data_IF_901582988595
#
_entry.id   IF_901582988595
#
_cell.length_a   1.000
_cell.length_b   1.000
_cell.length_c   1.000
_cell.angle_alpha   90.00
_cell.angle_beta   90.00
_cell.angle_gamma   90.00
#
_symmetry.space_group_name_H-M   'P 1'
#
loop_
_entity.id
_entity.type
_entity.pdbx_description
1 polymer ?
#
# COMPACT_ATOMS: atom_id res chain seq x y z
N UNK A 1 -8.50 -87.91 33.77
CA UNK A 1 -9.21 -89.17 33.88
C UNK A 1 -8.12 -90.66 35.16
N UNK A 2 -7.00 -89.80 34.77
CA UNK A 2 -5.82 -90.77 35.39
C UNK A 2 -5.86 -90.73 36.61
N UNK A 3 -5.80 -89.17 37.22
CA UNK A 3 -5.92 -88.83 38.40
C UNK A 3 -6.87 -89.48 39.49
N UNK A 4 -8.17 -89.41 38.57
CA UNK A 4 -9.12 -90.02 39.85
C UNK A 4 -9.22 -91.55 40.52
N UNK A 5 -8.65 -92.32 39.06
CA UNK A 5 -8.42 -93.84 39.20
C UNK A 5 -7.27 -94.18 40.10
N UNK A 6 -6.31 -93.40 40.32
CA UNK A 6 -4.95 -93.41 41.08
C UNK A 6 -5.63 -92.81 42.89
N UNK A 7 -6.40 -92.17 42.97
CA UNK A 7 -6.85 -91.59 44.41
C UNK A 7 -7.91 -92.97 44.52
N UNK A 8 -8.89 -93.80 44.06
CA UNK A 8 -9.42 -94.56 44.15
C UNK A 8 -8.69 -95.76 44.52
N UNK A 9 -7.34 -96.22 43.83
CA UNK A 9 -6.57 -97.10 44.20
C UNK A 9 -6.01 -97.14 45.15
N UNK A 10 -5.45 -95.53 46.05
CA UNK A 10 -4.77 -95.34 47.13
C UNK A 10 -5.67 -95.22 48.17
N UNK A 11 -7.07 -94.99 47.94
CA UNK A 11 -8.26 -94.72 49.23
C UNK A 11 -8.47 -96.85 49.39
N UNK A 12 -8.47 -97.07 48.49
CA UNK A 12 -8.81 -99.14 48.56
C UNK A 12 -7.66 -99.29 49.54
N UNK A 13 -6.63 -99.38 48.75
CA UNK A 13 -5.53 -99.76 49.47
C UNK A 13 -5.18 -99.27 51.02
N UNK A 14 -5.27 -98.00 51.70
CA UNK A 14 -5.45 -97.70 52.80
C UNK A 14 -6.56 -98.19 53.40
N UNK A 15 -8.18 -98.50 52.91
CA UNK A 15 -8.88 -98.82 53.79
C UNK A 15 -9.03 -100.40 53.56
N UNK A 16 -7.98 -101.19 52.85
CA UNK A 16 -7.59 -102.75 52.99
C UNK A 16 -6.92 -102.72 54.31
N UNK A 17 -5.99 -102.08 54.49
CA UNK A 17 -5.47 -102.25 55.64
C UNK A 17 -5.30 -101.87 56.61
N UNK A 18 -6.32 -100.82 56.62
CA UNK A 18 -7.18 -100.70 57.71
C UNK A 18 -8.20 -101.53 58.36
N UNK A 19 -8.31 -102.36 57.62
CA UNK A 19 -9.46 -103.46 57.88
C UNK A 19 -8.69 -104.63 58.21
N UNK A 20 -7.41 -104.46 58.18
CA UNK A 20 -6.55 -105.61 58.36
C UNK A 20 -6.01 -105.55 60.12
N UNK A 21 -5.74 -104.16 60.21
CA UNK A 21 -5.45 -103.90 61.32
C UNK A 21 -6.17 -104.32 62.56
N UNK A 22 -7.80 -104.30 61.99
CA UNK A 22 -9.11 -104.32 62.96
C UNK A 22 -8.56 -106.13 63.53
N UNK A 23 -8.18 -106.54 62.83
CA UNK A 23 -7.89 -108.27 62.93
C UNK A 23 -6.77 -108.37 63.83
N UNK A 24 -5.48 -107.28 62.95
CA UNK A 24 -3.88 -108.22 64.05
C UNK A 24 -3.77 -106.54 64.22
N UNK A 25 -3.81 -106.26 65.73
CA UNK A 25 -3.03 -105.20 66.41
C UNK A 25 -2.11 -104.77 66.49
N UNK A 26 -1.24 -105.26 65.35
CA UNK A 26 0.83 -105.10 64.92
C UNK A 26 0.45 -104.02 63.60
N UNK A 27 -0.26 -104.61 63.08
CA UNK A 27 -1.07 -103.08 61.88
C UNK A 27 -1.15 -102.20 61.74
N UNK A 28 -2.25 -102.01 63.22
CA UNK A 28 -2.67 -100.59 62.99
C UNK A 28 -1.58 -99.55 63.46
N UNK A 29 -0.52 -99.48 63.59
CA UNK A 29 0.45 -98.46 63.26
C UNK A 29 0.82 -97.92 61.92
N UNK A 30 1.27 -99.09 61.22
CA UNK A 30 1.12 -99.27 59.65
C UNK A 30 -0.05 -98.24 58.96
N UNK A 31 -0.88 -98.81 59.28
CA UNK A 31 -2.59 -98.14 58.85
C UNK A 31 -2.75 -96.79 59.30
N UNK A 32 -2.50 -96.72 60.35
CA UNK A 32 -2.85 -95.29 60.95
C UNK A 32 -1.31 -93.88 59.99
N UNK A 33 -0.53 -94.41 59.77
CA UNK A 33 1.54 -94.11 58.79
C UNK A 33 0.67 -94.45 57.43
N UNK A 34 0.04 -94.88 56.65
CA UNK A 34 -0.51 -94.67 55.73
C UNK A 34 -1.35 -93.80 55.15
N UNK A 35 -2.25 -93.64 56.50
CA UNK A 35 -3.96 -93.39 55.99
C UNK A 35 -3.06 -91.04 56.20
N UNK A 36 -1.93 -90.80 57.32
CA UNK A 36 -1.53 -89.58 57.16
C UNK A 36 -0.56 -89.21 56.19
N UNK A 37 -0.35 -90.58 55.72
CA UNK A 37 0.35 -90.14 54.54
C UNK A 37 -0.40 -89.80 53.13
N UNK A 38 -1.37 -90.54 52.81
CA UNK A 38 -2.92 -90.03 51.75
C UNK A 38 -3.19 -88.91 52.39
N UNK A 39 -3.76 -88.29 53.46
CA UNK A 39 -4.38 -87.31 53.65
C UNK A 39 -3.01 -85.87 53.22
N UNK A 40 -1.74 -86.42 53.82
CA UNK A 40 -0.71 -85.42 53.78
C UNK A 40 -0.18 -85.28 51.98
N UNK A 41 -0.27 -86.46 51.31
CA UNK A 41 -0.55 -85.77 49.80
C UNK A 41 -1.41 -85.44 49.24
N UNK A 42 -2.98 -85.76 49.40
CA UNK A 42 -3.40 -84.69 48.74
C UNK A 42 -4.02 -83.22 49.42
N UNK A 43 -3.07 -83.07 50.57
CA UNK A 43 -3.54 -81.41 50.71
C UNK A 43 -1.94 -80.80 50.19
N UNK A 44 -1.21 -81.59 49.81
CA UNK A 44 -0.21 -81.36 48.88
C UNK A 44 -0.40 -81.32 47.72
N UNK A 45 -1.30 -81.78 46.83
CA UNK A 45 -1.82 -81.59 46.02
C UNK A 45 -2.65 -80.69 45.56
N UNK A 46 -3.73 -80.23 46.73
CA UNK A 46 -4.49 -79.55 46.48
C UNK A 46 -4.11 -77.89 47.55
N UNK A 47 -2.69 -77.62 47.82
CA UNK A 47 -2.09 -76.76 47.70
C UNK A 47 -1.46 -76.41 46.06
N UNK A 48 -0.69 -77.16 45.52
CA UNK A 48 -0.30 -77.48 44.42
C UNK A 48 -1.58 -76.72 43.30
N UNK A 49 -2.28 -77.31 43.28
CA UNK A 49 -3.58 -76.79 42.61
C UNK A 49 -4.08 -75.35 42.69
N UNK A 50 -4.05 -75.24 43.94
CA UNK A 50 -4.55 -73.59 44.22
C UNK A 50 -3.20 -73.01 43.88
N UNK A 51 -2.30 -72.96 44.49
CA UNK A 51 -0.99 -72.39 43.58
C UNK A 51 -0.73 -72.59 41.99
N UNK A 52 -1.69 -73.26 41.18
CA UNK A 52 -1.31 -73.39 39.79
C UNK A 52 -1.92 -72.71 39.52
N UNK A 53 -3.75 -72.62 39.79
CA UNK A 53 -4.64 -71.85 39.68
C UNK A 53 -4.20 -70.07 39.76
N UNK A 54 -3.65 -69.73 40.78
CA UNK A 54 -2.81 -68.48 40.92
C UNK A 54 -1.74 -68.28 39.95
N UNK A 55 -0.99 -69.18 38.96
CA UNK A 55 -0.39 -68.66 37.99
C UNK A 55 -0.99 -69.00 36.90
N UNK A 56 -2.07 -69.42 36.66
CA UNK A 56 -3.19 -68.92 35.54
C UNK A 56 -3.10 -67.63 35.20
N UNK A 57 -1.81 -67.24 34.42
CA UNK A 57 -1.59 -65.41 33.92
C UNK A 57 -2.90 -65.74 32.81
N UNK A 58 -3.55 -64.87 33.06
CA UNK A 58 -4.98 -64.37 32.27
C UNK A 58 -4.15 -64.12 30.86
N UNK A 59 -4.49 -64.87 29.97
CA UNK A 59 -3.65 -64.73 28.41
C UNK A 59 -3.84 -63.56 27.95
N UNK A 60 -5.08 -63.04 27.88
CA UNK A 60 -6.00 -61.75 27.72
C UNK A 60 -5.04 -60.55 28.39
N UNK A 61 -4.60 -60.57 30.00
CA UNK A 61 -3.90 -59.11 30.33
C UNK A 61 -2.33 -59.76 29.73
N UNK A 62 -1.86 -60.58 29.34
CA UNK A 62 -0.52 -60.85 29.01
C UNK A 62 -0.42 -59.98 27.09
N UNK A 63 -1.36 -60.40 26.51
CA UNK A 63 -1.43 -59.89 25.35
C UNK A 63 -2.04 -58.68 25.15
N UNK A 64 -2.68 -57.81 26.24
CA UNK A 64 -2.86 -56.56 26.35
C UNK A 64 -1.19 -55.76 26.71
N UNK A 65 -0.69 -56.39 27.68
CA UNK A 65 0.64 -56.08 27.87
C UNK A 65 1.75 -55.99 26.53
N UNK A 66 1.88 -57.21 26.05
CA UNK A 66 2.40 -56.85 24.92
C UNK A 66 2.22 -55.89 23.31
N UNK A 67 0.72 -55.75 23.65
CA UNK A 67 0.63 -54.61 22.77
C UNK A 67 0.96 -53.35 23.19
N UNK A 68 0.80 -53.14 24.30
CA UNK A 68 1.22 -51.86 25.19
C UNK A 68 2.60 -51.41 24.82
N UNK A 69 3.91 -53.14 25.32
CA UNK A 69 5.29 -52.51 24.85
C UNK A 69 5.00 -51.86 23.42
N UNK A 70 4.23 -52.92 22.73
CA UNK A 70 4.78 -52.75 21.26
C UNK A 70 4.73 -51.34 20.71
N UNK A 71 3.22 -50.71 21.18
CA UNK A 71 3.39 -49.33 21.14
C UNK A 71 4.32 -48.65 21.66
N UNK A 72 4.83 -48.84 22.57
CA UNK A 72 5.73 -48.40 23.49
C UNK A 72 7.05 -48.33 22.42
N UNK A 73 7.24 -49.26 22.05
CA UNK A 73 8.28 -49.59 20.67
C UNK A 73 8.04 -49.06 19.58
N UNK A 74 7.33 -48.51 19.07
CA UNK A 74 6.51 -48.16 17.91
C UNK A 74 6.86 -46.74 18.17
N UNK A 75 6.38 -45.67 19.30
CA UNK A 75 6.39 -44.77 19.87
C UNK A 75 7.95 -43.81 19.98
N UNK A 76 8.72 -44.78 20.75
CA UNK A 76 10.12 -44.51 20.48
C UNK A 76 10.76 -44.36 19.64
N UNK A 77 10.71 -45.57 18.73
CA UNK A 77 11.60 -45.44 17.47
C UNK A 77 10.93 -44.35 16.19
N UNK A 78 10.32 -43.72 16.62
CA UNK A 78 9.04 -42.64 16.06
C UNK A 78 9.65 -41.49 16.69
N UNK A 79 9.45 -41.02 17.52
CA UNK A 79 9.87 -40.07 18.38
C UNK A 79 10.69 -39.60 19.88
N UNK A 80 11.45 -40.55 19.98
CA UNK A 80 12.61 -40.23 21.17
C UNK A 80 12.82 -41.54 21.68
N UNK A 81 13.99 -41.64 22.39
CA UNK A 81 14.48 -43.30 23.06
C UNK A 81 13.56 -43.16 24.48
N UNK A 82 13.20 -42.30 25.09
CA UNK A 82 12.91 -42.22 26.20
C UNK A 82 11.41 -41.67 26.62
N UNK A 83 10.66 -41.82 27.43
CA UNK A 83 9.02 -41.42 27.25
C UNK A 83 9.22 -39.88 27.69
N UNK A 84 10.42 -39.17 28.44
CA UNK A 84 9.99 -37.71 28.45
C UNK A 84 10.58 -37.07 26.87
N UNK A 85 11.19 -38.27 26.08
CA UNK A 85 11.51 -37.53 25.18
C UNK A 85 10.02 -37.63 23.75
N UNK A 86 9.27 -38.60 23.67
CA UNK A 86 8.01 -38.67 23.32
C UNK A 86 7.20 -37.47 23.36
N UNK A 87 6.76 -37.31 24.98
CA UNK A 87 6.20 -36.56 25.56
C UNK A 87 6.62 -34.88 25.52
N UNK A 88 7.72 -34.52 25.21
CA UNK A 88 8.00 -33.34 24.86
C UNK A 88 8.20 -32.91 23.02
N UNK A 89 8.10 -34.49 22.61
CA UNK A 89 7.68 -34.07 21.40
C UNK A 89 6.42 -33.75 20.91
N UNK A 90 5.20 -34.49 21.53
CA UNK A 90 4.24 -34.38 21.48
C UNK A 90 3.53 -32.63 21.97
N UNK A 91 4.25 -32.14 22.81
CA UNK A 91 4.17 -30.86 23.44
C UNK A 91 5.02 -29.76 22.45
N UNK A 92 6.13 -30.03 21.90
CA UNK A 92 6.52 -28.91 20.40
C UNK A 92 5.07 -29.11 19.55
N UNK A 93 4.85 -30.15 19.00
CA UNK A 93 4.26 -30.93 17.76
C UNK A 93 2.66 -30.11 18.39
N UNK A 94 2.41 -29.61 19.23
CA UNK A 94 1.15 -29.40 19.67
C UNK A 94 0.65 -27.83 19.65
N UNK A 95 2.23 -27.40 19.86
CA UNK A 95 2.63 -25.81 19.95
C UNK A 95 2.97 -25.60 18.83
N UNK A 96 3.23 -26.23 17.45
CA UNK A 96 3.40 -25.40 16.25
C UNK A 96 2.56 -26.08 15.61
N UNK A 97 1.43 -26.90 16.25
CA UNK A 97 0.12 -27.15 15.67
C UNK A 97 -0.95 -25.61 15.83
N UNK A 98 -1.01 -25.30 16.83
CA UNK A 98 -1.81 -24.00 17.09
C UNK A 98 -0.82 -22.66 16.69
N UNK A 99 0.49 -22.64 16.01
CA UNK A 99 0.82 -21.72 15.58
C UNK A 99 -0.10 -21.62 14.23
N UNK A 100 0.36 -22.68 13.76
CA UNK A 100 -0.08 -22.55 12.07
C UNK A 100 -1.61 -22.31 11.99
N UNK A 101 -2.59 -23.01 13.21
CA UNK A 101 -3.77 -22.31 13.20
C UNK A 101 -4.03 -21.04 13.06
N UNK A 102 -3.41 -20.44 14.25
CA UNK A 102 -3.24 -18.88 14.70
C UNK A 102 -3.18 -17.88 13.37
N UNK A 103 -1.90 -18.39 13.00
CA UNK A 103 -1.44 -18.01 11.45
C UNK A 103 -2.83 -18.03 10.77
N UNK A 104 -2.88 -19.03 10.09
CA UNK A 104 -4.52 -19.64 9.17
C UNK A 104 -5.41 -18.41 9.09
N UNK A 105 -6.10 -18.32 10.86
CA UNK A 105 -7.21 -17.58 10.68
C UNK A 105 -6.57 -15.75 11.22
N UNK A 106 -5.29 -15.58 11.24
CA UNK A 106 -4.62 -14.32 10.82
C UNK A 106 -4.43 -14.08 9.26
N UNK A 107 -4.11 -14.99 8.58
CA UNK A 107 -3.99 -14.90 7.11
C UNK A 107 -5.27 -14.29 6.38
N UNK A 108 -6.35 -15.13 6.49
CA UNK A 108 -7.87 -14.92 6.67
C UNK A 108 -8.19 -13.48 6.98
N UNK A 109 -8.27 -13.47 8.43
CA UNK A 109 -8.42 -11.92 8.74
C UNK A 109 -7.42 -10.78 8.16
N UNK A 110 -6.12 -10.75 7.63
CA UNK A 110 -5.74 -9.85 7.31
C UNK A 110 -5.93 -9.77 5.86
N UNK A 111 -6.65 -10.96 4.61
CA UNK A 111 -7.09 -11.08 4.00
C UNK A 111 -8.55 -10.24 3.24
N UNK A 112 -8.95 -10.34 4.60
CA UNK A 112 -10.70 -9.75 4.53
C UNK A 112 -10.34 -8.36 4.71
N UNK A 113 -9.45 -8.06 5.39
CA UNK A 113 -9.39 -6.37 5.66
C UNK A 113 -8.55 -6.00 4.60
N UNK A 114 -8.05 -6.67 3.78
CA UNK A 114 -7.02 -5.98 2.62
C UNK A 114 -8.03 -5.80 1.40
N UNK A 115 -8.88 -6.68 1.17
CA UNK A 115 -9.89 -6.51 0.33
C UNK A 115 -11.04 -5.56 0.65
N UNK A 116 -11.33 -5.27 1.84
CA UNK A 116 -12.35 -4.25 2.19
C UNK A 116 -11.85 -2.77 2.50
N UNK A 117 -10.09 -2.33 2.72
CA UNK A 117 -9.54 -1.33 2.48
C UNK A 117 -9.25 -1.18 0.92
N UNK A 118 -8.78 -2.29 -0.15
CA UNK A 118 -8.96 -1.99 -1.28
C UNK A 118 -10.22 -1.54 -2.16
N UNK A 119 -11.18 -2.03 -1.40
CA UNK A 119 -12.86 -1.62 -2.37
C UNK A 119 -13.07 -0.30 -1.94
N UNK A 120 -12.89 -0.01 -0.61
CA UNK A 120 -12.79 1.66 -0.31
C UNK A 120 -11.61 2.57 -0.61
N UNK A 121 -10.89 2.29 -1.09
CA UNK A 121 -9.72 2.90 -1.68
C UNK A 121 -10.11 3.40 -3.31
N UNK A 122 -10.40 2.10 -3.75
CA UNK A 122 -11.41 1.83 -4.85
C UNK A 122 -12.26 3.12 -5.48
N UNK A 123 -13.55 2.93 -4.24
CA UNK A 123 -14.13 4.01 -4.53
C UNK A 123 -14.00 5.49 -4.06
N UNK A 124 -12.98 5.50 -3.71
CA UNK A 124 -12.49 7.04 -3.25
C UNK A 124 -11.59 7.97 -4.49
N UNK A 125 -10.93 6.64 -5.12
CA UNK A 125 -9.83 7.22 -6.03
C UNK A 125 -10.91 7.05 -7.26
N UNK A 126 -12.47 7.06 -7.32
CA UNK A 126 -13.08 6.74 -8.39
C UNK A 126 -13.70 8.54 -8.00
N UNK A 127 -14.22 8.77 -6.90
CA UNK A 127 -14.64 9.62 -6.60
C UNK A 127 -13.56 11.43 -6.65
N UNK A 128 -12.28 10.83 -6.67
CA UNK A 128 -11.42 11.64 -6.98
C UNK A 128 -11.41 12.01 -8.31
N UNK A 129 -11.49 11.07 -9.35
CA UNK A 129 -11.14 10.90 -10.73
C UNK A 129 -12.86 11.87 -11.19
N UNK A 130 -13.59 11.66 -11.24
CA UNK A 130 -15.00 12.28 -11.46
C UNK A 130 -14.85 14.15 -10.79
N UNK A 131 -14.49 14.27 -9.41
CA UNK A 131 -13.95 15.66 -9.26
C UNK A 131 -12.78 16.35 -9.89
N UNK A 132 -11.78 15.57 -10.52
CA UNK A 132 -10.97 16.19 -11.02
C UNK A 132 -10.91 16.32 -12.21
N UNK A 133 -12.31 15.80 -13.38
CA UNK A 133 -12.48 15.86 -14.95
C UNK A 133 -13.81 17.18 -14.53
N UNK A 134 -14.49 17.25 -13.86
CA UNK A 134 -15.45 18.45 -13.22
C UNK A 134 -14.71 19.65 -13.12
N UNK A 135 -13.64 19.81 -12.19
CA UNK A 135 -12.83 20.73 -11.98
C UNK A 135 -12.02 21.35 -13.33
N UNK A 136 -11.65 20.40 -13.93
CA UNK A 136 -11.11 20.52 -15.49
C UNK A 136 -12.05 21.05 -16.15
N UNK A 137 -13.54 21.10 -16.13
CA UNK A 137 -13.92 21.22 -17.12
C UNK A 137 -14.50 22.48 -16.68
N UNK A 138 -14.86 23.05 -15.66
CA UNK A 138 -14.98 24.81 -15.13
C UNK A 138 -13.46 25.11 -15.76
N UNK A 139 -12.16 25.04 -15.39
CA UNK A 139 -10.98 25.33 -15.40
C UNK A 139 -10.47 25.82 -16.89
N UNK A 140 -11.03 24.51 -17.71
CA UNK A 140 -11.22 24.49 -19.26
C UNK A 140 -11.56 26.07 -19.74
N UNK A 141 -12.82 26.09 -19.07
CA UNK A 141 -13.89 27.25 -19.85
C UNK A 141 -12.75 28.27 -19.71
N UNK A 142 -12.79 28.86 -17.74
CA UNK A 142 -12.04 29.90 -17.85
C UNK A 142 -11.17 30.44 -18.30
N UNK A 143 -10.20 29.33 -18.70
CA UNK A 143 -8.89 29.17 -19.98
C UNK A 143 -9.47 29.69 -21.14
N UNK A 144 -10.12 29.12 -21.67
CA UNK A 144 -10.58 29.32 -23.33
C UNK A 144 -11.49 30.61 -23.49
N UNK A 145 -12.00 31.34 -22.17
CA UNK A 145 -12.30 32.87 -22.37
C UNK A 145 -11.27 33.62 -22.37
N UNK A 146 -10.10 33.43 -21.29
CA UNK A 146 -9.05 34.19 -20.87
C UNK A 146 -8.60 34.09 -22.88
N UNK A 147 -7.86 33.08 -23.32
CA UNK A 147 -7.34 32.93 -24.42
C UNK A 147 -8.20 33.73 -25.48
N UNK A 148 -9.48 33.25 -25.74
CA UNK A 148 -10.17 34.13 -26.87
C UNK A 148 -10.10 35.54 -26.56
N UNK A 149 -10.31 35.84 -25.41
CA UNK A 149 -9.81 37.55 -25.28
C UNK A 149 -8.23 38.26 -25.16
N UNK A 150 -7.00 37.35 -25.48
CA UNK A 150 -5.86 37.02 -26.09
C UNK A 150 -6.24 37.17 -27.46
N UNK A 151 -6.92 37.34 -28.24
CA UNK A 151 -7.14 36.97 -29.27
C UNK A 151 -6.33 35.79 -30.17
N UNK A 152 -6.61 34.41 -29.37
CA UNK A 152 -6.27 33.17 -29.77
C UNK A 152 -7.66 32.62 -29.56
N UNK A 153 -8.50 32.41 -30.57
CA UNK A 153 -9.78 31.88 -30.51
C UNK A 153 -9.59 30.31 -30.93
N UNK A 154 -9.18 30.28 -31.32
CA UNK A 154 -8.32 28.91 -32.31
C UNK A 154 -7.18 27.53 -31.22
N UNK A 155 -7.01 28.36 -30.23
CA UNK A 155 -6.50 27.13 -28.95
C UNK A 155 -7.79 26.66 -28.49
N UNK A 156 -7.30 25.42 -28.36
CA UNK A 156 -8.38 24.45 -27.66
C UNK A 156 -7.42 23.72 -26.28
N UNK A 157 -7.87 23.72 -25.18
CA UNK A 157 -7.23 22.46 -23.99
C UNK A 157 -7.91 21.20 -24.04
N UNK A 158 -7.19 19.98 -24.15
CA UNK A 158 -7.87 18.66 -23.63
C UNK A 158 -7.20 18.15 -22.84
N UNK A 159 -7.85 17.09 -21.71
CA UNK A 159 -7.21 16.20 -20.95
C UNK A 159 -7.16 15.30 -21.17
N UNK A 160 -6.16 14.46 -21.50
CA UNK A 160 -5.65 13.02 -21.59
C UNK A 160 -5.93 12.55 -20.10
N UNK A 161 -7.03 11.52 -20.11
CA UNK A 161 -7.05 10.55 -18.84
C UNK A 161 -6.83 9.62 -19.05
N UNK A 162 -5.60 8.84 -18.23
CA UNK A 162 -5.90 7.40 -18.18
C UNK A 162 -5.84 6.86 -17.10
N UNK A 163 -6.21 6.02 -16.54
CA UNK A 163 -6.06 4.72 -15.30
C UNK A 163 -4.94 4.06 -14.89
N UNK A 164 -4.33 4.52 -13.91
CA UNK A 164 -3.41 3.28 -13.54
C UNK A 164 -3.06 2.62 -12.32
N UNK A 165 -2.39 2.06 -11.69
CA UNK A 165 -2.48 1.68 -10.59
C UNK A 165 -3.04 2.44 -9.28
N UNK A 166 -3.61 2.00 -8.54
CA UNK A 166 -4.18 2.69 -7.01
C UNK A 166 -2.68 3.26 -6.13
N UNK A 167 -2.46 4.44 -6.13
CA UNK A 167 -1.41 4.94 -5.52
C UNK A 167 -1.91 6.22 -4.24
N UNK A 168 -1.36 6.63 -3.76
CA UNK A 168 -1.92 7.76 -2.43
C UNK A 168 -2.43 8.94 -3.46
N UNK A 169 -1.94 9.42 -4.11
CA UNK A 169 -2.69 10.09 -4.99
C UNK A 169 -4.35 9.99 -5.86
N UNK A 170 -4.36 9.30 -5.91
CA UNK A 170 -5.42 8.27 -6.47
C UNK A 170 -5.06 7.43 -7.64
N UNK A 171 -5.94 7.09 -8.87
CA UNK A 171 -5.65 6.38 -10.00
C UNK A 171 -5.15 6.74 -11.52
N UNK A 172 -5.27 8.09 -11.63
CA UNK A 172 -4.89 8.90 -12.80
C UNK A 172 -3.65 9.45 -13.22
N UNK A 173 -3.55 9.03 -14.10
CA UNK A 173 -2.20 9.60 -14.94
C UNK A 173 -3.33 10.47 -16.06
N UNK A 174 -2.84 11.94 -15.77
CA UNK A 174 -3.36 13.14 -16.31
C UNK A 174 -2.49 14.14 -17.15
N UNK A 175 -2.82 14.14 -18.29
CA UNK A 175 -1.87 15.37 -19.11
C UNK A 175 -2.61 16.31 -19.69
N UNK A 176 -2.44 17.40 -19.75
CA UNK A 176 -2.61 18.62 -20.82
C UNK A 176 -2.24 18.30 -21.83
N UNK A 177 -3.07 18.51 -23.21
CA UNK A 177 -2.93 18.86 -24.36
C UNK A 177 -3.32 19.95 -24.74
N UNK A 178 -2.72 20.31 -25.84
CA UNK A 178 -3.33 21.65 -26.72
C UNK A 178 -3.28 21.69 -28.07
N UNK A 179 -4.32 22.30 -28.92
CA UNK A 179 -4.15 22.68 -30.01
C UNK A 179 -4.16 24.21 -30.45
N UNK A 180 -3.38 24.49 -30.76
CA UNK A 180 -3.39 26.03 -31.06
C UNK A 180 -3.63 26.63 -32.36
N UNK A 181 -4.28 25.74 -33.94
CA UNK A 181 -4.89 26.30 -34.39
C UNK A 181 -5.95 25.26 -34.82
N UNK A 182 -7.38 25.44 -35.65
CA UNK A 182 -8.10 24.43 -35.72
C UNK A 182 -8.02 23.70 -36.47
N UNK A 183 -8.28 22.63 -36.64
CA UNK A 183 -8.30 21.15 -36.96
C UNK A 183 -6.51 20.36 -36.67
N UNK A 184 -5.73 21.32 -35.99
CA UNK A 184 -4.48 20.14 -35.79
C UNK A 184 -4.90 19.17 -34.88
N UNK A 185 -3.97 18.60 -34.79
CA UNK A 185 -3.72 17.42 -33.52
C UNK A 185 -3.55 17.75 -32.35
N UNK A 186 -4.43 17.58 -30.84
CA UNK A 186 -3.75 18.29 -29.39
C UNK A 186 -2.58 17.47 -29.41
N UNK A 187 -1.48 18.12 -29.09
CA UNK A 187 -0.08 17.81 -28.39
C UNK A 187 0.10 18.18 -27.40
N UNK A 188 1.16 17.57 -26.18
CA UNK A 188 1.48 17.36 -24.78
C UNK A 188 1.87 19.52 -24.35
N UNK A 189 1.28 20.24 -24.26
CA UNK A 189 1.43 21.30 -23.89
C UNK A 189 2.77 21.41 -23.67
N UNK A 190 3.71 20.33 -22.70
CA UNK A 190 4.96 20.55 -22.90
C UNK A 190 6.08 20.62 -24.05
N UNK A 191 5.55 20.79 -25.24
CA UNK A 191 5.98 20.69 -26.63
C UNK A 191 5.20 21.48 -27.40
N UNK A 192 4.88 22.41 -26.76
CA UNK A 192 4.86 23.77 -27.38
C UNK A 192 6.14 24.35 -28.30
N UNK A 193 6.49 25.01 -29.31
CA UNK A 193 7.82 25.54 -29.52
C UNK A 193 7.57 27.16 -29.68
N UNK A 194 6.59 27.42 -29.92
CA UNK A 194 6.80 29.30 -29.96
C UNK A 194 6.56 29.41 -27.86
N UNK A 195 8.01 30.50 -28.07
CA UNK A 195 7.74 30.91 -27.14
C UNK A 195 6.62 32.06 -26.15
N UNK A 196 6.36 33.08 -27.90
CA UNK A 196 5.13 33.73 -27.31
C UNK A 196 3.64 33.18 -26.79
N UNK A 197 3.73 32.13 -27.68
CA UNK A 197 2.25 31.36 -27.77
C UNK A 197 2.09 30.83 -26.43
N UNK A 198 3.21 29.91 -26.17
CA UNK A 198 3.16 29.58 -24.53
C UNK A 198 3.21 30.53 -23.54
N UNK A 199 3.96 31.62 -23.92
CA UNK A 199 3.77 32.61 -22.22
C UNK A 199 2.64 32.65 -22.25
N UNK A 200 1.60 33.65 -23.32
CA UNK A 200 0.67 33.73 -23.44
C UNK A 200 -1.17 32.20 -22.90
N UNK A 201 -0.68 31.27 -22.90
CA UNK A 201 -1.25 30.15 -22.93
C UNK A 201 -0.82 30.40 -21.09
N UNK A 202 0.33 30.05 -20.89
CA UNK A 202 0.87 30.15 -19.30
C UNK A 202 0.04 31.15 -18.38
N UNK A 203 -0.17 32.35 -19.03
CA UNK A 203 -0.63 33.46 -18.53
C UNK A 203 -2.67 33.23 -18.52
N UNK A 204 -2.85 32.71 -19.57
CA UNK A 204 -4.71 32.34 -19.35
C UNK A 204 -4.48 30.81 -18.24
N UNK A 205 -3.63 30.41 -18.03
CA UNK A 205 -3.25 29.07 -17.06
C UNK A 205 -3.48 29.96 -15.77
N UNK A 206 -2.69 30.98 -15.71
CA UNK A 206 -2.33 31.45 -14.33
C UNK A 206 -3.34 32.56 -14.22
N UNK A 207 -4.08 33.35 -14.32
CA UNK A 207 -4.91 33.74 -14.71
C UNK A 207 -6.55 33.26 -14.22
N UNK A 208 -6.36 31.74 -14.94
CA UNK A 208 -7.58 31.02 -14.28
C UNK A 208 -7.62 30.93 -13.04
N UNK A 209 -6.25 30.39 -13.03
CA UNK A 209 -6.22 29.63 -11.19
C UNK A 209 -5.45 30.78 -10.11
N UNK A 210 -5.48 31.80 -10.32
CA UNK A 210 -5.36 33.33 -9.63
C UNK A 210 -5.65 33.18 -8.31
N UNK A 211 -6.77 32.68 -7.96
CA UNK A 211 -7.53 33.00 -6.18
C UNK A 211 -6.97 31.25 -5.81
N UNK A 212 -6.04 30.50 -6.24
CA UNK A 212 -5.31 29.07 -5.96
C UNK A 212 -4.10 29.28 -5.98
N UNK A 213 -3.29 29.89 -6.70
CA UNK A 213 -2.05 30.29 -7.24
C UNK A 213 -1.56 30.34 -5.84
N UNK A 214 -0.33 29.60 -5.24
CA UNK A 214 0.29 30.02 -3.87
C UNK A 214 1.83 31.05 -4.59
N UNK A 215 2.08 30.95 -5.86
CA UNK A 215 3.09 31.72 -6.12
C UNK A 215 3.12 33.44 -5.77
N UNK A 216 4.01 33.65 -5.36
CA UNK A 216 3.94 35.04 -4.48
C UNK A 216 4.29 36.01 -6.11
N UNK A 217 5.34 35.70 -7.18
CA UNK A 217 5.81 36.29 -8.31
C UNK A 217 5.80 35.51 -9.19
N UNK A 218 5.38 36.32 -10.32
CA UNK A 218 5.42 35.42 -11.72
C UNK A 218 6.21 36.51 -12.92
N UNK A 219 7.55 35.88 -13.71
CA UNK A 219 8.13 36.48 -14.64
C UNK A 219 7.72 36.34 -15.78
N UNK A 220 7.46 37.36 -16.89
CA UNK A 220 6.95 36.34 -18.45
C UNK A 220 7.69 37.40 -19.13
N UNK A 221 8.49 36.80 -20.07
CA UNK A 221 9.30 37.05 -20.82
C UNK A 221 8.86 36.56 -22.60
N UNK A 222 9.01 37.47 -23.31
CA UNK A 222 8.48 37.51 -24.55
C UNK A 222 7.19 37.53 -24.72
N UNK A 223 6.05 37.55 -23.83
CA UNK A 223 4.70 37.54 -23.72
C UNK A 223 3.92 38.09 -25.00
N UNK A 224 4.80 39.57 -25.57
CA UNK A 224 4.63 40.29 -26.65
C UNK A 224 5.12 40.01 -27.82
N UNK A 225 5.93 38.79 -27.94
CA UNK A 225 6.32 38.43 -29.17
C UNK A 225 4.94 37.59 -30.21
N UNK A 226 5.48 38.42 -31.34
CA UNK A 226 4.50 38.62 -32.65
C UNK A 226 2.53 39.10 -32.11
N UNK A 227 2.79 39.77 -31.93
CA UNK A 227 1.64 40.61 -31.40
C UNK A 227 1.97 41.81 -31.52
N UNK A 228 0.63 42.62 -31.88
CA UNK A 228 0.91 44.49 -31.65
C UNK A 228 -0.42 45.03 -31.50
N UNK A 229 -0.43 46.22 -31.39
CA UNK A 229 -2.12 46.81 -31.52
C UNK A 229 -2.72 46.83 -30.16
N UNK A 230 -4.36 45.96 -30.55
CA UNK A 230 -5.05 45.59 -29.90
C UNK A 230 -5.00 44.39 -28.86
N UNK A 231 -4.03 43.33 -29.71
CA UNK A 231 -4.02 41.90 -29.04
C UNK A 231 -2.94 43.08 -27.50
N UNK A 232 -1.85 43.54 -28.20
CA UNK A 232 -0.96 44.02 -26.53
C UNK A 232 -1.64 44.42 -25.79
N UNK A 233 -2.73 45.48 -26.28
CA UNK A 233 -3.42 45.98 -25.06
C UNK A 233 -4.19 44.99 -24.43
N UNK A 234 -4.78 44.10 -24.79
CA UNK A 234 -5.77 43.00 -23.98
C UNK A 234 -5.00 42.24 -23.44
N UNK A 235 -3.21 41.49 -23.78
CA UNK A 235 -2.17 41.22 -22.68
C UNK A 235 -2.07 42.00 -21.67
N UNK A 236 -1.85 43.48 -21.56
CA UNK A 236 -1.44 44.08 -20.73
C UNK A 236 -2.60 44.47 -19.82
N UNK A 237 -3.84 44.08 -20.49
CA UNK A 237 -4.93 43.59 -19.16
C UNK A 237 -5.31 43.00 -18.48
N UNK A 238 -4.97 41.47 -18.72
CA UNK A 238 -4.81 40.75 -18.33
C UNK A 238 -3.40 40.23 -17.25
N UNK A 239 -2.53 41.09 -17.86
CA UNK A 239 -1.42 41.04 -16.73
C UNK A 239 -1.43 42.03 -15.82
N UNK A 240 -2.10 42.91 -15.84
CA UNK A 240 -2.57 43.99 -15.01
C UNK A 240 -3.99 43.06 -13.76
N UNK A 241 -4.63 42.58 -14.22
CA UNK A 241 -5.54 42.01 -13.68
C UNK A 241 -5.06 40.83 -12.89
N UNK A 242 -3.83 39.48 -13.11
CA UNK A 242 -3.41 39.13 -12.45
C UNK A 242 -2.14 39.36 -11.00
N UNK A 243 -1.85 40.71 -11.75
CA UNK A 243 -1.44 41.49 -10.42
C UNK A 243 -2.05 42.30 -9.39
N UNK A 244 -3.49 41.85 -9.22
CA UNK A 244 -4.37 42.25 -8.18
C UNK A 244 -3.72 41.27 -7.04
N UNK A 245 -3.32 39.86 -7.37
CA UNK A 245 -2.82 39.21 -6.28
C UNK A 245 -1.46 38.91 -6.15
N UNK A 246 -0.93 38.89 -7.17
CA UNK A 246 0.35 38.90 -7.23
C UNK A 246 1.64 39.49 -7.89
N UNK A 247 2.62 39.54 -7.48
CA UNK A 247 3.82 40.87 -8.08
C UNK A 247 4.22 39.56 -9.80
N UNK A 248 3.85 40.98 -10.74
CA UNK A 248 4.26 40.40 -12.08
C UNK A 248 5.77 41.40 -12.46
N UNK A 249 6.71 40.85 -12.68
CA UNK A 249 7.79 41.01 -14.00
C UNK A 249 7.18 40.79 -15.56
N UNK A 250 7.17 41.62 -16.50
CA UNK A 250 6.68 41.50 -17.69
C UNK A 250 7.95 42.28 -18.46
N UNK A 251 9.13 41.39 -19.06
CA UNK A 251 9.75 41.99 -20.36
C UNK A 251 9.52 42.27 -21.25
N UNK A 252 8.95 43.39 -22.14
CA UNK A 252 8.29 44.14 -23.07
C UNK A 252 8.96 45.04 -23.95
N UNK A 253 8.71 45.06 -24.74
CA UNK A 253 9.27 45.94 -26.31
C UNK A 253 7.90 46.53 -26.87
N UNK A 254 7.00 46.18 -25.85
CA UNK A 254 5.53 46.95 -26.56
C UNK A 254 4.99 48.03 -25.51
N UNK A 255 4.72 49.12 -26.28
CA UNK A 255 4.14 50.20 -25.30
C UNK A 255 2.42 50.39 -24.43
N UNK A 256 2.12 49.72 -25.10
CA UNK A 256 0.55 48.91 -24.94
C UNK A 256 0.80 47.93 -23.71
N UNK A 257 2.08 47.25 -23.34
CA UNK A 257 2.11 46.62 -21.84
C UNK A 257 2.55 47.58 -21.24
N UNK A 258 3.84 48.60 -21.54
CA UNK A 258 4.44 49.05 -20.43
C UNK A 258 3.63 50.34 -19.79
N UNK A 259 2.80 50.59 -21.14
CA UNK A 259 1.76 51.98 -20.05
C UNK A 259 0.71 51.41 -19.37
N UNK A 260 0.75 50.32 -18.95
CA UNK A 260 -0.30 49.85 -17.93
C UNK A 260 0.39 49.44 -16.85
N UNK A 261 1.78 48.91 -16.55
CA UNK A 261 2.57 48.90 -15.55
C UNK A 261 2.40 49.77 -14.54
N UNK A 262 2.47 49.26 -13.11
CA UNK A 262 2.40 50.54 -11.16
C UNK A 262 3.92 51.16 -12.00
N UNK A 263 4.83 49.85 -11.74
CA UNK A 263 6.58 50.33 -11.79
C UNK A 263 7.16 49.97 -13.39
N UNK A 264 8.12 51.31 -13.93
CA UNK A 264 8.64 51.20 -15.46
C UNK A 264 9.84 51.06 -14.93
N UNK A 265 10.73 49.87 -15.34
CA UNK A 265 12.23 49.89 -15.44
C UNK A 265 12.57 49.97 -16.97
N UNK A 266 13.52 50.51 -16.89
CA UNK A 266 14.24 50.84 -18.55
C UNK A 266 15.11 50.13 -18.06
N UNK A 267 15.64 48.90 -18.83
CA UNK A 267 16.75 48.58 -19.20
C UNK A 267 18.00 48.82 -20.33
N UNK A 268 19.22 49.24 -19.91
CA UNK A 268 19.96 49.97 -20.99
C UNK A 268 21.00 49.34 -21.34
N UNK A 269 21.76 49.22 -21.83
CA UNK A 269 22.93 48.56 -22.43
C UNK A 269 24.29 49.56 -22.64
N UNK A 270 25.11 50.24 -21.66
CA UNK A 270 26.38 50.92 -22.08
C UNK A 270 27.07 50.24 -21.88
N UNK A 271 28.04 50.79 -22.87
CA UNK A 271 29.71 50.49 -23.26
C UNK A 271 30.57 51.11 -22.78
N UNK A 272 31.39 51.07 -22.21
CA UNK A 272 32.48 51.28 -21.20
C UNK A 272 33.54 50.91 -21.00
N UNK A 273 34.93 50.99 -22.28
CA UNK A 273 35.84 50.65 -21.79
C UNK A 273 35.79 49.10 -22.37
N UNK A 274 35.29 49.19 -23.67
CA UNK A 274 34.89 47.73 -24.62
C UNK A 274 34.29 46.87 -23.66
N UNK A 275 33.81 47.04 -22.87
CA UNK A 275 32.99 45.62 -22.26
C UNK A 275 31.23 46.85 -21.95
N UNK A 276 30.62 45.37 -22.35
CA UNK A 276 28.93 46.19 -22.44
C UNK A 276 28.33 45.81 -20.75
N UNK A 277 27.79 46.56 -20.17
CA UNK A 277 27.32 47.17 -19.00
C UNK A 277 25.55 47.08 -19.10
N UNK A 278 25.00 46.29 -18.77
CA UNK A 278 23.44 46.41 -18.35
C UNK A 278 22.85 46.70 -16.90
N UNK A 279 21.99 48.01 -17.46
CA UNK A 279 21.67 49.01 -16.43
C UNK A 279 19.98 49.02 -16.29
N UNK A 280 19.74 48.81 -14.92
CA UNK A 280 18.02 49.04 -14.88
C UNK A 280 17.61 49.95 -13.77
N UNK A 281 17.32 51.33 -14.64
CA UNK A 281 16.60 52.19 -13.63
C UNK A 281 15.07 52.19 -13.71
N UNK A 282 14.64 52.34 -12.60
CA UNK A 282 13.36 52.74 -11.87
C UNK A 282 12.73 53.93 -13.05
N UNK A 283 12.07 54.42 -13.59
CA UNK A 283 11.64 55.47 -14.19
C UNK A 283 10.66 56.27 -13.72
N UNK A 284 10.32 57.70 -13.37
CA UNK A 284 9.75 58.41 -12.68
C UNK A 284 8.38 59.12 -14.23
N UNK A 285 7.79 59.44 -13.46
CA UNK A 285 6.52 60.26 -14.53
C UNK A 285 7.05 60.81 -16.17
N UNK A 286 7.96 61.41 -15.96
CA UNK A 286 8.72 61.56 -17.70
C UNK A 286 9.30 60.79 -18.39
N UNK A 287 10.22 60.50 -17.73
CA UNK A 287 10.97 58.97 -18.24
C UNK A 287 9.96 57.88 -19.09
N UNK A 288 8.73 57.64 -17.80
CA UNK A 288 7.53 56.66 -18.64
C UNK A 288 7.32 57.45 -19.82
N UNK A 289 6.94 58.38 -20.19
CA UNK A 289 6.49 59.21 -21.01
C UNK A 289 7.73 59.18 -22.29
N UNK A 290 8.83 59.35 -22.12
CA UNK A 290 9.87 59.83 -22.98
C UNK A 290 10.02 57.86 -23.46
N UNK A 291 10.50 57.07 -21.71
CA UNK A 291 10.60 55.59 -22.98
C UNK A 291 9.34 54.77 -23.57
N UNK A 292 8.17 55.26 -23.66
CA UNK A 292 6.63 54.70 -23.85
C UNK A 292 6.88 55.58 -25.52
N UNK A 293 7.16 56.48 -25.47
CA UNK A 293 7.54 57.83 -26.74
C UNK A 293 8.13 56.55 -27.84
N UNK A 294 9.62 56.51 -27.10
CA UNK A 294 10.32 55.80 -27.78
C UNK A 294 10.26 54.07 -28.49
N UNK A 295 9.43 53.50 -27.64
CA UNK A 295 8.66 52.37 -27.96
C UNK A 295 7.73 51.91 -29.04
N UNK A 296 7.07 53.55 -29.37
CA UNK A 296 6.37 53.76 -30.57
C UNK A 296 6.70 54.74 -31.64
N UNK A 297 7.82 55.59 -31.93
CA UNK A 297 8.68 55.95 -32.73
C UNK A 297 9.84 55.66 -33.13
N UNK A 298 10.73 54.49 -32.37
CA UNK A 298 11.79 54.23 -32.69
C UNK A 298 12.67 55.72 -31.71
N UNK A 299 14.28 55.66 -32.57
CA UNK A 299 15.04 56.87 -31.78
C UNK A 299 14.33 58.32 -31.97
N UNK A 300 13.44 58.05 -32.59
CA UNK A 300 13.33 59.98 -33.39
C UNK A 300 12.04 60.29 -32.49
N UNK A 301 11.84 60.46 -31.27
CA UNK A 301 10.78 61.09 -30.54
C UNK A 301 10.44 62.44 -30.85
N UNK A 302 8.87 62.43 -31.40
CA UNK A 302 8.15 63.42 -31.61
C UNK A 302 7.56 63.98 -30.50
N UNK A 303 6.76 65.09 -31.20
CA UNK A 303 5.70 65.87 -29.99
C UNK A 303 4.48 65.16 -30.29
N UNK A 304 4.16 64.27 -30.98
CA UNK A 304 3.08 63.55 -31.24
C UNK A 304 3.01 62.30 -30.48
N UNK A 305 4.38 61.78 -30.95
CA UNK A 305 4.55 60.50 -29.80
C UNK A 305 4.74 60.26 -28.45
N UNK A 306 5.24 61.52 -27.78
CA UNK A 306 5.01 62.04 -26.26
C UNK A 306 3.50 62.56 -26.33
N UNK A 307 2.68 62.90 -27.35
CA UNK A 307 1.46 62.77 -26.55
C UNK A 307 0.69 61.88 -26.03
N UNK A 308 0.95 60.57 -27.79
CA UNK A 308 0.01 59.50 -27.71
C UNK A 308 0.44 58.95 -26.33
N UNK A 309 1.67 58.82 -25.71
CA UNK A 309 2.35 58.15 -24.55
C UNK A 309 1.40 58.60 -23.36
N UNK A 310 1.48 60.08 -23.35
CA UNK A 310 0.68 60.20 -22.19
C UNK A 310 -0.85 60.17 -22.31
N UNK A 311 -1.28 60.01 -23.03
CA UNK A 311 -2.88 59.60 -23.24
C UNK A 311 -2.75 58.26 -22.98
N UNK A 312 -1.72 57.23 -23.55
CA UNK A 312 -1.94 55.88 -23.05
C UNK A 312 -1.94 55.13 -21.39
N UNK A 313 -1.13 55.84 -20.46
CA UNK A 313 -0.67 56.30 -19.54
C UNK A 313 -1.68 56.92 -18.90
N UNK A 314 -2.96 57.52 -19.49
CA UNK A 314 -4.25 58.24 -19.11
C UNK A 314 -4.33 59.21 -18.51
N UNK A 315 -3.19 60.32 -18.90
CA UNK A 315 -2.76 61.90 -18.63
C UNK A 315 -2.95 62.37 -19.73
N UNK A 316 -3.81 63.17 -19.46
CA UNK A 316 -5.06 64.12 -20.07
C UNK A 316 -4.01 65.14 -20.29
N UNK A 317 -3.82 65.46 -21.71
CA UNK A 317 -2.71 67.02 -21.89
C UNK A 317 -3.84 68.06 -21.25
N UNK A 318 -3.47 68.34 -19.70
CA UNK A 318 -3.55 69.51 -18.98
C UNK A 318 -3.51 69.54 -18.02
N UNK A 319 -3.03 68.67 -17.13
CA UNK A 319 -3.07 68.90 -15.50
C UNK A 319 -1.84 69.95 -14.84
#
# INVERSE_FOLDING_TARGET
SSSAASDVYKRQASNAVDAAAQLDGELSAGAGQLLDLYYTAKDVAADLIGRLDAYDTNDAELDEIEQRIDLIYKLRRKYGDTVEDILAFGERARQELEMIQSSQERVEHLQKEQRRLYTLAREKAELLTQTRLKAFEELNKRISDTLDFLNMPGVRMTLRHTRGPLASHGQDSIEFYISTNPGEAPKPLAKIASGGELSRITLAIKNAMADKDAVPTVIYDEIDSGVSGKAASRIGEVLRQSAEGHQILCITHTAQIAALADCHLLIQKNITNERTYTEIHPLDENGRVEALARLISGDHVTELSLANAREMLGWSAGK
#
